data_IF_285258520972
#
_entry.id   IF_285258520972
#
_cell.length_a   1.000
_cell.length_b   1.000
_cell.length_c   1.000
_cell.angle_alpha   90.00
_cell.angle_beta   90.00
_cell.angle_gamma   90.00
#
_symmetry.space_group_name_H-M   'P 1'
#
loop_
_entity.id
_entity.type
_entity.pdbx_description
1 polymer ?
#
# COMPACT_ATOMS: atom_id res chain seq x y z
N UNK A 1 -12.20 6.08 -14.59
CA UNK A 1 -11.61 5.59 -13.18
C UNK A 1 -10.60 6.30 -12.40
N UNK A 2 -11.19 6.63 -11.30
CA UNK A 2 -10.11 7.73 -10.28
C UNK A 2 -8.83 7.28 -10.13
N UNK A 3 -7.89 8.07 -10.73
CA UNK A 3 -6.69 8.93 -10.73
C UNK A 3 -5.91 9.26 -9.40
N UNK A 4 -5.07 8.70 -8.81
CA UNK A 4 -4.89 8.80 -7.87
C UNK A 4 -2.94 8.69 -7.54
N UNK A 5 -2.11 9.96 -6.86
CA UNK A 5 -1.00 10.51 -6.89
C UNK A 5 -0.59 9.81 -5.62
N UNK A 6 0.79 9.49 -5.97
CA UNK A 6 1.91 9.15 -4.75
C UNK A 6 2.62 10.43 -4.30
N UNK A 7 3.26 10.47 -3.10
CA UNK A 7 3.91 11.69 -2.46
C UNK A 7 4.81 12.44 -3.16
N UNK A 8 5.17 11.86 -4.11
CA UNK A 8 6.32 12.38 -5.65
C UNK A 8 5.20 12.70 -6.50
N UNK A 9 4.12 13.10 -6.26
CA UNK A 9 3.10 13.49 -7.62
C UNK A 9 2.60 12.79 -8.85
N UNK A 10 3.63 11.00 -8.81
CA UNK A 10 3.44 10.26 -9.94
C UNK A 10 1.82 9.38 -9.73
N UNK A 11 1.08 9.00 -10.88
CA UNK A 11 -0.22 8.81 -11.04
C UNK A 11 0.09 7.69 -10.88
N UNK A 12 -1.03 7.02 -9.88
CA UNK A 12 -1.56 5.95 -9.92
C UNK A 12 -3.21 5.30 -10.02
N UNK A 13 -3.11 3.98 -10.54
CA UNK A 13 -4.31 4.15 -11.07
C UNK A 13 -4.76 2.14 -10.74
N UNK A 14 -6.19 2.04 -10.07
CA UNK A 14 -6.12 0.90 -9.74
C UNK A 14 -6.61 0.36 -10.56
N UNK A 15 -6.64 -1.11 -11.09
CA UNK A 15 -6.77 -1.82 -12.05
C UNK A 15 -7.76 -3.31 -11.91
N UNK A 16 -7.11 -3.77 -11.38
CA UNK A 16 -8.29 -5.24 -11.10
C UNK A 16 -7.68 -5.47 -9.51
N UNK A 17 -9.14 -5.34 -8.44
CA UNK A 17 -9.18 -6.05 -7.62
C UNK A 17 -9.07 -7.65 -7.54
N UNK A 18 -8.06 -7.53 -6.45
CA UNK A 18 -7.43 -9.05 -6.19
C UNK A 18 -7.80 -9.97 -4.88
N UNK A 19 -8.06 -9.16 -3.98
CA UNK A 19 -8.75 -9.47 -2.84
C UNK A 19 -9.54 -8.65 -1.99
N UNK A 20 -10.39 -8.92 -1.19
CA UNK A 20 -11.11 -8.23 -0.18
C UNK A 20 -11.52 -9.18 1.20
N UNK A 21 -11.27 -8.57 2.28
CA UNK A 21 -11.85 -8.55 3.83
C UNK A 21 -12.62 -7.60 4.24
N UNK A 22 -12.23 -7.83 5.77
CA UNK A 22 -12.98 -6.38 6.96
C UNK A 22 -12.84 -5.65 6.49
N UNK A 23 -11.68 -5.22 6.72
CA UNK A 23 -11.27 -4.05 6.75
C UNK A 23 -10.99 -2.92 5.13
N UNK A 24 -11.03 -3.92 3.82
CA UNK A 24 -10.88 -3.14 2.58
C UNK A 24 -10.35 -4.31 1.51
N UNK A 25 -10.27 -3.45 0.59
CA UNK A 25 -9.81 -4.67 -0.67
C UNK A 25 -8.40 -4.22 -1.11
N UNK A 26 -8.02 -5.29 -1.42
CA UNK A 26 -6.49 -4.67 -2.03
C UNK A 26 -6.53 -5.67 -3.53
N UNK A 27 -5.66 -4.32 -4.54
CA UNK A 27 -5.99 -3.59 -6.14
C UNK A 27 -4.81 -4.16 -6.89
N UNK A 28 -4.58 -4.36 -7.63
CA UNK A 28 -3.42 -4.10 -8.41
C UNK A 28 -3.46 -2.52 -9.51
N UNK A 29 -2.56 -2.62 -9.59
CA UNK A 29 -1.84 -0.86 -9.96
C UNK A 29 -1.52 -0.99 -10.82
N UNK A 30 -1.47 -0.02 -12.28
CA UNK A 30 -0.89 0.20 -13.59
C UNK A 30 0.38 0.42 -13.24
N UNK A 31 1.40 -0.21 -12.09
CA UNK A 31 2.80 -0.51 -11.43
C UNK A 31 2.96 -1.89 -11.39
N UNK A 32 4.17 -2.19 -12.04
CA UNK A 32 4.30 -3.85 -12.07
C UNK A 32 5.00 -3.83 -10.64
N UNK A 33 4.65 -4.71 -9.48
CA UNK A 33 5.64 -4.53 -8.15
C UNK A 33 4.17 -3.88 -6.78
N UNK A 34 3.68 -3.03 -7.42
CA UNK A 34 2.90 -2.33 -6.24
C UNK A 34 1.46 -2.85 -6.52
N UNK A 35 1.13 -2.82 -5.38
CA UNK A 35 -0.77 -3.65 -4.99
C UNK A 35 -1.02 -2.03 -3.92
N UNK A 36 -2.65 -1.35 -4.07
CA UNK A 36 -2.88 -0.64 -3.47
C UNK A 36 -3.78 -1.45 -2.19
N UNK A 37 -3.99 -1.20 -1.36
CA UNK A 37 -5.36 -1.26 -0.10
C UNK A 37 -6.23 -0.27 0.24
N UNK A 38 -7.07 -0.36 -0.28
CA UNK A 38 -8.62 0.69 0.10
C UNK A 38 -9.16 0.18 0.74
N UNK A 39 -9.22 1.20 2.11
CA UNK A 39 -9.54 1.03 3.19
C UNK A 39 -11.22 1.75 3.17
N UNK A 40 -12.36 0.86 3.59
CA UNK A 40 -13.80 0.81 3.61
C UNK A 40 -13.96 2.41 4.12
N UNK A 41 -13.46 1.98 5.33
CA UNK A 41 -13.96 3.18 6.64
C UNK A 41 -12.87 3.33 7.14
N UNK A 42 -11.81 4.49 7.10
CA UNK A 42 -10.50 4.46 7.01
C UNK A 42 -10.96 5.57 8.61
N UNK A 43 -10.40 4.82 9.98
CA UNK A 43 -10.37 5.76 11.15
C UNK A 43 -8.41 6.56 11.25
N UNK A 44 -9.07 7.43 12.26
CA UNK A 44 -7.99 8.36 12.40
C UNK A 44 -6.96 7.67 12.94
N UNK A 45 -7.07 6.77 13.72
CA UNK A 45 -5.95 5.79 14.65
C UNK A 45 -5.23 4.70 13.36
N UNK A 46 -6.08 4.27 12.30
CA UNK A 46 -5.41 4.01 11.18
C UNK A 46 -4.88 4.84 10.55
N UNK A 47 -4.89 5.75 10.38
CA UNK A 47 -4.17 6.99 9.58
C UNK A 47 -2.62 6.68 10.26
N UNK A 48 -2.95 7.49 11.40
CA UNK A 48 -1.69 7.89 12.32
C UNK A 48 -0.67 6.23 12.14
N UNK A 49 -1.38 5.52 12.78
CA UNK A 49 -0.72 3.57 12.34
C UNK A 49 0.27 3.54 11.03
N UNK A 50 -0.51 4.02 9.96
CA UNK A 50 0.10 3.68 8.71
C UNK A 50 1.20 4.74 8.42
N UNK A 51 1.19 5.73 8.89
CA UNK A 51 1.84 6.95 9.06
C UNK A 51 3.33 6.84 9.89
N UNK A 52 2.74 6.19 10.99
CA UNK A 52 3.85 5.53 11.94
C UNK A 52 4.89 4.76 11.49
N UNK A 53 4.18 3.54 10.48
CA UNK A 53 4.62 2.59 9.93
C UNK A 53 5.44 3.23 8.86
N UNK A 54 5.14 3.94 7.73
CA UNK A 54 5.85 4.87 6.98
C UNK A 54 7.10 5.37 7.50
N UNK A 55 7.49 5.98 8.59
CA UNK A 55 8.70 6.42 9.33
C UNK A 55 9.28 5.45 9.91
N UNK A 56 8.82 4.19 10.13
CA UNK A 56 9.78 3.46 10.64
C UNK A 56 9.47 1.94 9.83
N UNK A 57 10.24 1.56 8.60
CA UNK A 57 10.20 0.45 7.88
C UNK A 57 11.22 -0.50 8.67
N UNK A 58 10.52 -1.59 9.13
CA UNK A 58 11.38 -2.57 9.37
C UNK A 58 12.37 -2.79 8.29
N UNK A 59 13.82 -3.77 8.77
CA UNK A 59 14.62 -4.21 7.60
C UNK A 59 13.80 -5.52 6.87
N UNK A 60 14.06 -5.33 5.96
CA UNK A 60 13.56 -6.58 5.05
C UNK A 60 14.51 -7.54 5.45
N UNK A 61 14.27 -8.80 6.20
CA UNK A 61 15.09 -10.17 6.38
C UNK A 61 15.59 -11.22 5.15
N UNK A 62 14.88 -10.38 4.45
CA UNK A 62 14.82 -11.48 3.23
C UNK A 62 15.39 -10.73 1.76
N UNK A 63 16.21 -9.41 1.66
CA UNK A 63 16.80 -8.78 0.90
C UNK A 63 17.51 -8.92 0.20
N UNK A 64 18.29 -9.63 0.39
CA UNK A 64 19.41 -10.76 -0.09
C UNK A 64 18.91 -11.65 -0.77
N UNK A 65 17.77 -12.02 -0.78
CA UNK A 65 16.79 -13.54 -1.54
C UNK A 65 16.06 -12.77 -2.18
N UNK A 66 16.17 -11.26 -2.65
CA UNK A 66 15.27 -10.62 -3.90
C UNK A 66 13.64 -10.82 -3.46
N UNK A 67 13.28 -11.12 -2.05
CA UNK A 67 12.09 -11.39 -1.70
C UNK A 67 11.38 -10.99 -0.68
N UNK A 68 10.50 -9.89 -0.68
CA UNK A 68 9.92 -9.27 0.56
C UNK A 68 8.90 -10.41 1.74
N UNK A 69 9.71 -10.18 2.60
CA UNK A 69 8.95 -11.16 3.85
C UNK A 69 8.05 -10.43 4.05
N UNK A 70 7.88 -9.34 4.52
CA UNK A 70 6.87 -8.90 5.10
C UNK A 70 6.39 -7.84 3.95
N UNK A 71 5.24 -7.77 3.82
CA UNK A 71 4.22 -6.59 3.48
C UNK A 71 4.25 -5.18 3.82
N UNK A 72 5.06 -4.03 3.62
CA UNK A 72 4.65 -2.75 4.36
C UNK A 72 4.12 -1.51 3.57
N UNK A 73 3.78 -0.93 4.06
CA UNK A 73 3.36 0.26 3.13
C UNK A 73 4.52 1.15 2.93
N UNK A 74 4.18 1.53 1.77
CA UNK A 74 5.25 2.41 1.13
C UNK A 74 5.21 4.02 0.65
N UNK A 75 3.92 4.35 0.52
CA UNK A 75 3.09 5.69 0.37
C UNK A 75 1.74 5.58 1.29
N UNK A 76 1.21 6.73 1.73
CA UNK A 76 -0.24 6.76 1.88
C UNK A 76 -1.02 7.98 1.06
N UNK A 77 -2.27 7.85 0.47
CA UNK A 77 -2.37 8.05 -0.93
C UNK A 77 -4.06 8.51 -0.05
#
# INVERSE_FOLDING_TARGET
>A
MPMYFDSQGKSISLVKEIAKGGEGAVWTTNRSGYLGKIYYKPTPQQVEKLKLMLAHPPKNPTASQNHTAISWPIDLI
#
